data_IF_641779297926
#
_entry.id   IF_641779297926
#
_cell.length_a   1.000
_cell.length_b   1.000
_cell.length_c   1.000
_cell.angle_alpha   90.00
_cell.angle_beta   90.00
_cell.angle_gamma   90.00
#
_symmetry.space_group_name_H-M   'P 1'
#
loop_
_entity.id
_entity.type
_entity.pdbx_description
1 polymer ?
#
# COMPACT_ATOMS: atom_id res chain seq x y z
N UNK A 1 -16.33 23.64 64.05
CA UNK A 1 -17.04 23.75 62.79
C UNK A 1 -16.59 24.86 62.49
N UNK A 2 -15.42 25.55 62.19
CA UNK A 2 -15.18 26.89 61.60
C UNK A 2 -13.99 26.68 60.65
N UNK A 3 -13.48 27.62 60.34
CA UNK A 3 -11.92 27.08 58.87
C UNK A 3 -11.92 25.79 58.90
N UNK A 4 -12.43 26.15 56.71
CA UNK A 4 -11.42 26.19 55.86
C UNK A 4 -11.88 26.94 54.86
N UNK A 5 -12.21 28.11 54.86
CA UNK A 5 -12.00 29.32 53.53
C UNK A 5 -11.16 29.61 52.71
N UNK A 6 -10.41 28.92 52.69
CA UNK A 6 -9.57 29.10 51.44
C UNK A 6 -9.40 30.01 50.67
N UNK A 7 -8.75 31.17 50.40
CA UNK A 7 -9.34 32.80 50.16
C UNK A 7 -9.12 32.21 48.28
N UNK A 8 -10.08 31.86 47.74
CA UNK A 8 -10.24 31.55 45.99
C UNK A 8 -9.21 32.54 45.08
N UNK A 9 -9.38 33.61 45.60
CA UNK A 9 -9.04 35.04 45.03
C UNK A 9 -7.70 35.04 44.96
N UNK A 10 -6.91 34.55 46.54
CA UNK A 10 -5.28 34.41 46.24
C UNK A 10 -4.53 33.53 45.98
N UNK A 11 -5.59 32.39 45.31
CA UNK A 11 -5.24 31.46 44.52
C UNK A 11 -4.87 32.14 42.90
N UNK A 12 -6.03 32.34 42.73
CA UNK A 12 -6.52 33.18 41.00
C UNK A 12 -5.39 33.89 40.98
N UNK A 13 -4.99 34.87 42.02
CA UNK A 13 -4.18 36.13 41.82
C UNK A 13 -3.22 35.58 41.81
N UNK A 14 -2.45 34.49 42.42
CA UNK A 14 -1.38 34.32 42.66
C UNK A 14 -1.09 33.30 40.92
N UNK A 15 -1.94 32.53 40.41
CA UNK A 15 -1.65 31.88 39.22
C UNK A 15 -1.85 33.05 38.16
N UNK A 16 -2.69 34.03 38.32
CA UNK A 16 -1.90 35.00 37.43
C UNK A 16 -0.98 35.87 37.29
N UNK A 17 -0.23 36.03 39.02
CA UNK A 17 1.13 36.75 38.50
C UNK A 17 2.16 36.07 38.39
N UNK A 18 1.86 34.20 38.30
CA UNK A 18 3.23 33.44 37.74
C UNK A 18 2.90 33.48 36.17
N UNK A 19 1.74 33.78 35.37
CA UNK A 19 1.78 33.30 34.14
C UNK A 19 2.15 34.67 33.13
N UNK A 20 1.61 35.98 34.30
CA UNK A 20 2.50 37.25 33.97
C UNK A 20 3.91 37.35 33.78
N UNK A 21 4.79 36.85 34.96
CA UNK A 21 5.93 36.92 34.84
C UNK A 21 6.42 35.34 34.09
N UNK A 22 6.40 34.71 33.66
CA UNK A 22 6.39 33.66 32.47
C UNK A 22 6.60 34.26 31.45
N UNK A 23 5.28 34.68 31.17
CA UNK A 23 5.15 35.51 29.65
C UNK A 23 6.34 36.44 29.57
N UNK A 24 6.41 37.50 31.08
CA UNK A 24 7.63 38.58 30.44
C UNK A 24 8.95 37.85 30.03
N UNK A 25 9.25 36.93 31.38
CA UNK A 25 10.85 35.97 30.74
C UNK A 25 10.75 35.76 29.55
N UNK A 26 9.62 34.85 28.81
CA UNK A 26 9.92 34.29 28.02
C UNK A 26 10.37 35.72 26.46
N UNK A 27 9.50 36.24 26.29
CA UNK A 27 9.50 38.12 25.97
C UNK A 27 11.03 38.51 25.95
N UNK A 28 11.50 38.23 27.07
CA UNK A 28 13.08 38.40 27.08
C UNK A 28 13.84 37.66 26.52
N UNK A 29 13.46 36.55 26.90
CA UNK A 29 14.54 35.52 26.36
C UNK A 29 14.27 35.87 24.49
N UNK A 30 13.32 36.23 23.99
CA UNK A 30 12.81 36.12 22.96
C UNK A 30 13.72 37.41 22.12
N UNK A 31 13.89 38.54 22.83
CA UNK A 31 14.42 39.84 22.23
C UNK A 31 15.67 39.90 22.81
N UNK A 32 16.39 38.60 23.10
CA UNK A 32 18.12 38.42 23.60
C UNK A 32 18.36 37.92 22.39
N UNK A 33 17.51 36.78 22.57
CA UNK A 33 17.82 36.00 20.85
C UNK A 33 17.84 37.09 19.20
N UNK A 34 16.99 37.32 19.45
CA UNK A 34 16.66 38.42 18.43
C UNK A 34 18.06 39.33 18.13
N UNK A 35 18.12 39.86 19.37
CA UNK A 35 19.74 41.10 19.74
C UNK A 35 21.28 39.72 18.77
N UNK A 36 20.88 38.75 19.77
CA UNK A 36 22.09 37.83 19.21
C UNK A 36 22.24 37.75 17.81
N UNK A 37 21.33 37.19 17.08
CA UNK A 37 20.81 36.80 16.06
C UNK A 37 21.59 38.51 14.78
N UNK A 38 20.75 39.15 15.37
CA UNK A 38 21.47 40.29 14.48
C UNK A 38 22.81 40.67 14.43
N UNK A 39 23.62 40.45 15.86
CA UNK A 39 24.95 40.25 15.97
C UNK A 39 25.80 39.10 15.01
N UNK A 40 24.76 38.63 15.23
CA UNK A 40 25.81 37.63 14.26
C UNK A 40 25.91 37.69 12.69
N UNK A 41 24.50 37.72 12.26
CA UNK A 41 24.32 38.55 10.52
C UNK A 41 25.61 39.29 10.57
N UNK A 42 25.50 40.61 11.46
CA UNK A 42 26.71 41.76 11.23
C UNK A 42 28.05 41.51 11.37
N UNK A 43 28.30 40.53 12.34
CA UNK A 43 29.73 39.62 12.27
C UNK A 43 29.72 39.20 11.05
N UNK A 44 28.73 38.52 9.81
CA UNK A 44 28.96 37.38 8.64
C UNK A 44 29.15 38.74 7.95
N UNK A 45 28.42 39.78 7.83
CA UNK A 45 28.60 40.25 6.46
C UNK A 45 29.92 41.51 6.39
N UNK A 46 30.35 41.45 7.89
CA UNK A 46 31.45 42.26 8.15
C UNK A 46 32.66 41.47 8.09
N UNK A 47 32.77 40.14 8.60
CA UNK A 47 33.78 39.23 8.06
C UNK A 47 34.88 39.61 7.17
N UNK A 48 34.77 39.94 5.88
CA UNK A 48 35.83 39.98 5.19
C UNK A 48 36.74 41.88 5.19
N UNK A 49 35.91 42.04 6.25
CA UNK A 49 36.92 43.42 6.97
C UNK A 49 37.66 43.00 8.18
N UNK A 50 37.85 41.99 8.59
CA UNK A 50 38.89 41.89 9.87
C UNK A 50 39.89 40.62 9.33
N UNK A 51 41.20 41.20 10.49
CA UNK A 51 42.30 40.77 10.15
C UNK A 51 41.98 38.80 9.71
N UNK A 52 42.73 38.49 9.21
CA UNK A 52 42.97 37.05 8.82
C UNK A 52 42.22 36.12 9.15
N UNK A 53 43.45 36.37 10.83
CA UNK A 53 43.21 35.45 11.89
C UNK A 53 41.80 35.61 12.28
N UNK A 54 41.27 36.04 12.69
CA UNK A 54 39.51 36.44 13.02
C UNK A 54 38.73 35.86 11.95
N UNK A 55 38.91 35.95 10.11
CA UNK A 55 38.15 35.45 9.71
C UNK A 55 38.17 34.15 9.67
N UNK A 56 39.75 33.22 9.40
CA UNK A 56 39.51 31.93 9.43
C UNK A 56 38.73 31.01 10.68
N UNK A 57 39.19 31.70 11.82
CA UNK A 57 38.38 31.62 13.30
C UNK A 57 36.57 31.22 12.84
N UNK A 58 35.99 32.57 12.48
CA UNK A 58 34.72 32.80 12.19
C UNK A 58 34.23 31.77 10.99
N UNK A 59 35.62 31.60 9.92
CA UNK A 59 34.91 30.20 9.40
C UNK A 59 35.04 28.70 9.52
N UNK A 60 36.02 28.58 10.77
CA UNK A 60 36.06 27.26 11.12
C UNK A 60 34.60 27.47 12.40
N UNK A 61 34.02 28.34 12.86
CA UNK A 61 32.84 28.65 14.16
C UNK A 61 31.52 28.20 12.93
N UNK A 62 31.77 29.03 11.27
CA UNK A 62 30.42 28.33 10.44
C UNK A 62 29.96 27.22 10.65
N UNK A 63 31.60 26.21 9.79
CA UNK A 63 31.39 25.37 9.12
C UNK A 63 31.31 24.36 10.17
N UNK A 64 31.45 24.47 11.56
CA UNK A 64 31.37 23.44 12.40
C UNK A 64 29.82 23.63 12.64
N UNK A 65 29.13 25.45 13.43
CA UNK A 65 27.95 25.10 13.10
C UNK A 65 26.69 24.30 12.05
N UNK A 66 27.51 24.71 11.20
CA UNK A 66 26.43 24.49 9.83
C UNK A 66 26.56 22.52 9.57
N UNK A 67 27.62 21.96 10.14
CA UNK A 67 28.22 20.64 10.40
C UNK A 67 26.64 20.28 11.26
N UNK A 68 26.86 20.44 12.56
CA UNK A 68 26.15 19.94 13.73
C UNK A 68 24.99 20.55 13.38
N UNK A 69 24.17 21.67 12.69
CA UNK A 69 22.98 22.13 12.51
C UNK A 69 22.16 20.65 11.04
N UNK A 70 22.92 20.35 10.50
CA UNK A 70 22.80 19.56 9.56
C UNK A 70 23.43 17.87 10.23
N UNK A 71 23.70 17.72 10.91
CA UNK A 71 23.41 16.22 11.92
C UNK A 71 22.42 16.44 12.69
N UNK A 72 21.94 17.15 13.23
CA UNK A 72 20.59 17.73 14.11
C UNK A 72 19.34 17.26 13.45
N UNK A 73 19.13 17.88 11.98
CA UNK A 73 18.45 18.03 10.72
C UNK A 73 18.17 16.19 10.63
N UNK A 74 19.34 15.65 10.09
CA UNK A 74 19.28 14.48 9.81
C UNK A 74 19.30 13.08 11.05
N UNK A 75 19.76 13.48 12.29
CA UNK A 75 18.88 12.94 13.23
C UNK A 75 17.44 12.99 13.43
N UNK A 76 16.54 14.50 13.04
CA UNK A 76 15.44 14.48 13.39
C UNK A 76 14.63 13.68 12.00
N UNK A 77 15.09 13.16 11.26
CA UNK A 77 14.70 12.66 10.31
C UNK A 77 14.76 11.23 10.33
N UNK A 78 15.48 10.90 10.80
CA UNK A 78 16.06 9.43 11.17
C UNK A 78 15.56 8.72 12.43
N UNK A 79 15.35 9.33 13.89
CA UNK A 79 14.95 9.24 14.81
C UNK A 79 13.62 8.90 14.66
N UNK A 80 13.23 7.26 14.85
CA UNK A 80 12.37 6.52 14.78
C UNK A 80 11.65 6.14 15.95
N UNK A 81 12.63 6.35 17.55
CA UNK A 81 12.36 6.35 18.40
C UNK A 81 11.32 6.82 19.80
N UNK A 82 10.19 5.80 19.99
CA UNK A 82 8.90 6.22 20.52
C UNK A 82 8.84 6.04 21.82
N UNK A 83 10.08 6.38 22.48
CA UNK A 83 9.92 6.05 23.83
C UNK A 83 8.83 7.01 24.47
N UNK A 84 8.09 6.78 25.59
CA UNK A 84 6.88 7.51 26.43
C UNK A 84 7.22 9.09 26.96
N UNK A 85 7.00 9.91 25.73
CA UNK A 85 6.96 11.19 25.87
C UNK A 85 8.36 12.13 25.37
N UNK A 86 9.45 11.03 24.98
CA UNK A 86 10.45 11.49 24.08
C UNK A 86 10.88 11.06 22.92
N UNK A 87 9.90 11.35 22.15
CA UNK A 87 10.22 11.26 20.71
C UNK A 87 10.52 12.53 20.07
N UNK A 88 11.98 12.07 19.33
CA UNK A 88 12.16 13.98 18.77
C UNK A 88 12.32 13.84 16.95
N UNK A 89 11.66 12.69 16.49
CA UNK A 89 11.63 12.64 15.13
C UNK A 89 10.60 13.78 14.71
N UNK A 90 10.55 13.50 13.05
CA UNK A 90 8.95 14.60 12.82
C UNK A 90 7.92 14.42 13.08
N UNK A 91 7.20 15.43 13.76
CA UNK A 91 5.60 14.91 14.28
C UNK A 91 4.82 15.91 13.64
N UNK A 92 3.82 15.14 12.64
CA UNK A 92 2.69 16.19 12.21
C UNK A 92 2.36 16.91 13.22
N UNK A 93 1.52 16.06 14.43
CA UNK A 93 1.06 17.69 15.21
C UNK A 93 1.82 18.76 15.85
N UNK A 94 3.33 18.75 16.16
CA UNK A 94 3.95 19.44 16.44
C UNK A 94 4.99 20.57 14.89
N UNK A 95 5.67 19.85 13.99
CA UNK A 95 6.24 20.34 12.41
C UNK A 95 4.98 20.15 11.74
N UNK A 96 5.38 21.94 10.95
CA UNK A 96 4.35 21.67 9.41
C UNK A 96 5.75 21.62 8.51
N UNK A 97 4.87 21.22 7.00
CA UNK A 97 5.79 20.85 5.81
C UNK A 97 6.56 22.04 5.36
N UNK A 98 6.40 23.40 5.38
CA UNK A 98 7.04 24.28 5.55
C UNK A 98 8.02 24.67 6.17
N UNK A 99 8.36 24.23 7.68
CA UNK A 99 9.27 24.34 8.32
C UNK A 99 10.30 22.95 7.65
N UNK A 100 9.35 22.25 7.29
CA UNK A 100 10.31 20.58 7.00
C UNK A 100 11.16 21.57 5.61
N UNK A 101 10.27 21.46 4.94
CA UNK A 101 10.61 22.08 3.63
C UNK A 101 11.50 22.84 3.61
N UNK A 102 11.52 24.55 4.62
CA UNK A 102 12.62 25.06 4.64
C UNK A 102 13.96 24.92 4.95
N UNK A 103 13.78 23.80 5.85
CA UNK A 103 15.18 23.20 6.74
C UNK A 103 16.12 22.25 5.49
N UNK A 104 15.16 21.38 5.05
CA UNK A 104 15.66 20.44 3.76
C UNK A 104 16.25 20.93 2.79
N UNK A 105 15.87 22.55 2.32
CA UNK A 105 16.32 23.46 1.59
C UNK A 105 17.42 23.49 1.35
N UNK A 106 18.31 23.84 2.53
CA UNK A 106 19.14 24.41 3.36
C UNK A 106 20.11 23.30 3.61
N UNK A 107 19.88 21.72 3.28
CA UNK A 107 20.78 20.79 3.50
C UNK A 107 20.14 19.75 2.91
N UNK A 108 20.11 19.92 1.40
CA UNK A 108 19.26 18.53 0.72
C UNK A 108 20.24 17.22 1.42
N UNK A 109 21.20 17.43 1.34
CA UNK A 109 22.24 15.89 1.52
C UNK A 109 21.80 15.51 1.95
N UNK A 110 20.91 15.58 3.47
CA UNK A 110 20.55 15.08 4.87
C UNK A 110 19.48 13.69 3.78
N UNK A 111 18.72 13.87 2.77
CA UNK A 111 18.02 12.91 2.36
C UNK A 111 18.85 11.83 1.76
N UNK A 112 20.13 11.81 1.75
CA UNK A 112 20.80 10.60 0.65
C UNK A 112 21.90 10.07 1.95
N UNK A 113 21.61 10.72 2.99
CA UNK A 113 22.87 10.07 4.15
C UNK A 113 22.14 9.00 4.53
N UNK A 114 22.23 7.58 4.75
CA UNK A 114 21.92 6.39 5.30
C UNK A 114 22.75 6.16 6.40
N UNK A 115 22.04 5.64 7.39
CA UNK A 115 22.37 5.05 8.31
C UNK A 115 21.42 3.85 8.91
N UNK A 116 22.61 2.61 8.22
CA UNK A 116 22.11 1.21 8.50
C UNK A 116 21.81 0.70 7.55
N UNK A 117 22.43 1.60 6.51
CA UNK A 117 21.48 1.17 4.97
C UNK A 117 20.29 1.80 4.96
N UNK A 118 19.56 2.66 5.65
CA UNK A 118 18.65 3.10 5.27
C UNK A 118 18.21 4.46 5.32
N UNK A 119 17.50 4.96 4.41
CA UNK A 119 17.21 6.38 3.86
C UNK A 119 16.23 7.23 4.57
N UNK A 120 16.69 8.43 4.98
CA UNK A 120 15.57 9.49 5.95
C UNK A 120 14.10 8.99 5.44
N UNK A 121 13.50 8.64 4.42
CA UNK A 121 12.43 7.99 3.42
C UNK A 121 12.13 6.76 4.02
N UNK A 122 12.41 5.59 4.28
CA UNK A 122 12.24 4.58 4.62
C UNK A 122 11.77 4.76 6.54
N UNK A 123 12.99 5.62 7.24
CA UNK A 123 12.72 5.50 8.35
C UNK A 123 11.01 6.38 8.55
N UNK A 124 10.73 7.33 7.50
CA UNK A 124 9.68 7.97 8.27
C UNK A 124 8.17 7.24 8.01
N UNK A 125 8.58 5.90 7.44
CA UNK A 125 7.44 4.99 8.16
C UNK A 125 7.26 4.16 8.95
N UNK A 126 8.70 3.97 10.00
CA UNK A 126 8.54 2.83 10.32
C UNK A 126 9.43 3.56 12.29
N UNK A 127 8.66 3.08 13.17
CA UNK A 127 9.03 3.65 14.48
C UNK A 127 9.08 2.03 15.21
N UNK A 128 10.29 2.50 16.38
CA UNK A 128 10.53 1.75 17.16
C UNK A 128 9.63 1.64 18.82
N UNK A 129 9.41 0.95 18.94
CA UNK A 129 8.75 0.80 20.71
C UNK A 129 10.03 1.23 21.65
N UNK A 130 9.53 0.89 22.99
CA UNK A 130 10.74 0.95 24.05
C UNK A 130 11.14 -0.84 23.92
N UNK A 131 10.73 -1.32 23.19
CA UNK A 131 11.33 -2.85 23.53
C UNK A 131 12.19 -3.29 22.13
N UNK A 132 12.10 -2.10 21.48
CA UNK A 132 12.50 -2.40 19.70
C UNK A 132 11.73 -3.04 19.29
N UNK A 133 10.55 -3.53 19.22
CA UNK A 133 9.74 -3.80 18.18
C UNK A 133 9.50 -2.86 17.11
N UNK A 134 9.22 -3.47 15.82
CA UNK A 134 8.90 -2.60 14.47
C UNK A 134 7.15 -2.01 14.90
N UNK A 135 6.59 -0.62 14.63
CA UNK A 135 5.29 -0.02 14.11
C UNK A 135 5.31 0.64 13.36
N UNK A 136 4.16 1.48 12.65
CA UNK A 136 4.55 2.49 11.79
C UNK A 136 4.31 3.74 12.55
N UNK A 137 4.44 4.48 11.81
CA UNK A 137 5.15 5.76 12.29
C UNK A 137 4.22 6.74 11.53
N UNK A 138 3.24 6.95 12.82
CA UNK A 138 1.87 7.84 12.91
C UNK A 138 2.50 9.28 12.66
N UNK A 139 3.62 9.71 13.37
CA UNK A 139 3.50 10.90 13.63
C UNK A 139 4.45 11.77 12.13
N UNK A 140 5.43 10.85 11.39
CA UNK A 140 6.10 11.40 10.74
C UNK A 140 6.11 10.51 9.40
N UNK A 141 5.10 9.37 9.04
CA UNK A 141 4.63 9.03 7.43
C UNK A 141 4.29 10.11 6.72
N UNK A 142 2.83 10.91 7.18
CA UNK A 142 3.11 12.03 6.02
C UNK A 142 3.70 13.26 5.29
N UNK A 143 5.23 13.42 6.30
CA UNK A 143 6.33 13.98 5.31
C UNK A 143 7.06 12.98 4.44
N UNK A 144 6.53 12.27 3.62
CA UNK A 144 7.24 11.14 2.67
C UNK A 144 6.69 11.90 1.59
N UNK A 145 5.50 12.55 1.14
CA UNK A 145 5.57 13.07 -0.24
C UNK A 145 5.91 13.72 -0.72
N UNK A 146 6.45 15.14 0.96
CA UNK A 146 7.05 16.24 0.93
C UNK A 146 8.89 15.81 0.70
N UNK A 147 9.37 14.76 1.50
CA UNK A 147 10.68 14.88 1.21
C UNK A 147 10.90 13.75 -0.27
N UNK A 148 10.10 13.19 -0.40
CA UNK A 148 10.30 12.23 -1.86
C UNK A 148 10.07 13.56 -2.97
N UNK A 149 9.40 14.55 -2.75
CA UNK A 149 9.36 15.66 -3.77
C UNK A 149 10.34 16.75 -3.76
N UNK A 150 11.33 17.12 -3.23
CA UNK A 150 12.43 17.73 -2.61
C UNK A 150 13.20 16.74 -3.07
N UNK A 151 13.65 15.57 -2.88
CA UNK A 151 14.73 14.59 -3.24
C UNK A 151 14.63 14.67 -4.78
N UNK A 152 13.10 14.20 -5.62
CA UNK A 152 13.50 14.63 -6.90
C UNK A 152 13.92 15.88 -7.43
N UNK A 153 13.47 17.09 -6.83
CA UNK A 153 13.55 18.48 -7.01
C UNK A 153 15.23 18.47 -7.40
N UNK A 154 15.98 17.75 -6.27
CA UNK A 154 17.14 18.46 -5.80
C UNK A 154 18.46 17.11 -7.14
N UNK A 155 17.30 16.09 -7.46
CA UNK A 155 18.31 15.06 -8.47
C UNK A 155 18.97 14.18 -7.50
N UNK A 156 18.42 13.95 -6.17
CA UNK A 156 19.27 13.37 -5.02
C UNK A 156 19.42 11.62 -5.31
N UNK A 157 18.85 11.14 -6.26
CA UNK A 157 18.79 9.97 -6.78
C UNK A 157 18.79 9.27 -8.01
N UNK A 158 19.19 8.64 -8.68
CA UNK A 158 18.29 8.04 -9.78
C UNK A 158 16.64 8.31 -10.35
N UNK A 159 16.88 8.03 -11.64
CA UNK A 159 15.58 8.79 -12.27
C UNK A 159 14.49 7.16 -11.92
N UNK A 160 15.06 5.74 -11.55
CA UNK A 160 14.14 4.77 -11.39
C UNK A 160 14.05 4.65 -9.99
N UNK A 161 14.75 5.21 -9.21
CA UNK A 161 14.32 5.34 -7.78
C UNK A 161 13.24 6.15 -6.95
N UNK A 162 13.18 6.76 -8.39
CA UNK A 162 11.80 7.99 -7.98
C UNK A 162 12.51 9.10 -6.50
N UNK A 163 12.84 9.34 -6.46
CA UNK A 163 13.85 10.01 -5.20
C UNK A 163 13.72 9.32 -3.85
N UNK A 164 13.94 7.93 -4.01
CA UNK A 164 14.28 7.04 -2.93
C UNK A 164 13.31 6.09 -2.47
N UNK A 165 11.92 6.77 -3.29
CA UNK A 165 10.77 5.54 -3.49
C UNK A 165 10.92 4.62 -3.56
N UNK A 166 11.67 4.20 -4.22
CA UNK A 166 12.21 2.66 -4.69
C UNK A 166 13.09 2.13 -4.24
N UNK A 167 14.08 2.67 -3.03
CA UNK A 167 15.02 1.96 -2.52
C UNK A 167 14.20 1.55 -1.26
N UNK A 168 14.70 -0.17 -0.90
CA UNK A 168 14.79 -1.20 -0.42
C UNK A 168 13.37 -0.87 0.44
N UNK A 169 11.89 -1.58 0.79
CA UNK A 169 11.05 -1.72 1.56
C UNK A 169 10.26 -0.42 2.03
N UNK A 170 10.54 0.75 1.06
CA UNK A 170 9.41 2.58 1.78
C UNK A 170 7.92 1.56 1.18
N UNK A 171 8.19 1.30 0.09
CA UNK A 171 6.36 0.79 -0.36
C UNK A 171 5.74 -0.54 0.27
N UNK A 172 7.03 -1.16 0.91
CA UNK A 172 6.29 -2.52 2.03
C UNK A 172 6.19 -1.83 3.29
N UNK A 173 7.18 -0.78 3.69
CA UNK A 173 6.26 -0.46 5.32
C UNK A 173 5.22 0.45 5.03
N UNK A 174 5.07 1.11 3.68
CA UNK A 174 3.77 1.50 3.84
C UNK A 174 2.47 0.66 3.54
N UNK A 175 2.61 -0.38 3.35
CA UNK A 175 1.44 -1.33 3.63
C UNK A 175 1.51 -2.24 4.64
N UNK A 176 2.47 -2.56 5.59
CA UNK A 176 2.36 -2.79 6.73
C UNK A 176 1.44 -2.17 7.71
N UNK A 177 1.10 -3.23 8.59
CA UNK A 177 -0.17 -2.76 9.78
C UNK A 177 1.22 -3.02 11.31
N UNK A 178 0.89 -2.15 11.94
CA UNK A 178 0.95 -1.94 13.71
C UNK A 178 0.66 -3.58 14.14
N UNK A 179 2.26 -4.14 14.26
CA UNK A 179 1.79 -5.28 15.19
C UNK A 179 1.91 -5.76 16.70
N UNK A 180 2.14 -4.42 16.99
CA UNK A 180 2.08 -4.44 18.60
C UNK A 180 0.93 -5.37 19.20
N UNK A 181 1.28 -6.52 19.38
CA UNK A 181 0.71 -7.29 20.75
C UNK A 181 -0.03 -7.24 21.69
N UNK A 182 0.43 -5.85 22.16
CA UNK A 182 -0.05 -5.03 23.15
C UNK A 182 -1.30 -4.33 22.94
N UNK A 183 -1.81 -3.92 22.01
CA UNK A 183 -2.60 -2.86 21.10
C UNK A 183 -3.70 -3.78 20.77
N UNK A 184 -3.53 -5.36 20.39
CA UNK A 184 -4.48 -6.24 19.55
C UNK A 184 -6.63 -5.60 20.31
N UNK A 185 -6.30 -4.76 20.93
CA UNK A 185 -7.99 -4.15 21.32
C UNK A 185 -8.18 -2.75 21.41
N UNK A 186 -7.14 -2.16 20.49
CA UNK A 186 -7.33 -0.51 19.73
C UNK A 186 -7.64 -0.53 18.39
N UNK A 187 -8.69 -1.18 17.68
CA UNK A 187 -9.24 -0.91 16.98
C UNK A 187 -9.20 0.28 15.97
N UNK A 188 -9.48 1.57 16.57
CA UNK A 188 -9.21 3.01 16.34
C UNK A 188 -7.86 3.16 15.95
N UNK A 189 -6.91 2.78 16.81
CA UNK A 189 -5.60 3.24 16.42
C UNK A 189 -5.04 2.43 14.83
N UNK A 190 -5.41 0.82 14.34
CA UNK A 190 -5.46 0.49 13.39
C UNK A 190 -5.82 1.47 12.29
N UNK A 191 -7.25 1.30 12.12
CA UNK A 191 -8.12 2.47 11.31
C UNK A 191 -7.58 3.89 11.22
N UNK A 192 -7.09 4.50 12.16
CA UNK A 192 -5.93 5.47 12.39
C UNK A 192 -4.96 5.91 11.13
N UNK A 193 -3.86 4.27 11.46
CA UNK A 193 -2.50 3.83 10.80
C UNK A 193 -3.19 3.61 9.38
N UNK A 194 -4.06 2.82 9.41
CA UNK A 194 -4.80 2.29 7.63
C UNK A 194 -5.12 3.72 7.20
N UNK A 195 -6.03 5.17 7.68
CA UNK A 195 -6.36 6.00 6.99
C UNK A 195 -4.85 6.97 6.75
N UNK A 196 -4.15 7.42 7.89
CA UNK A 196 -2.96 8.01 7.61
C UNK A 196 -2.00 7.37 6.38
N UNK A 197 -1.72 5.98 6.23
CA UNK A 197 -1.38 5.31 5.19
C UNK A 197 -1.40 5.58 4.03
N UNK A 198 -2.74 5.61 3.66
CA UNK A 198 -3.92 5.46 2.62
C UNK A 198 -3.84 6.85 1.87
N UNK A 199 -3.52 7.99 2.80
CA UNK A 199 -3.55 9.48 2.85
C UNK A 199 -2.33 9.87 1.82
N UNK A 200 -0.78 8.97 2.38
CA UNK A 200 -0.38 8.99 1.49
C UNK A 200 0.18 8.34 0.46
N UNK A 201 -0.29 6.93 0.56
CA UNK A 201 -0.74 6.50 -1.26
C UNK A 201 -1.18 7.09 -2.00
N UNK A 202 -2.33 7.71 -1.72
CA UNK A 202 -3.39 8.82 -2.95
C UNK A 202 -2.34 10.18 -3.24
N UNK A 203 -1.31 10.50 -2.13
CA UNK A 203 -0.72 11.70 -2.62
C UNK A 203 0.57 11.17 -3.52
N UNK A 204 1.23 10.24 -2.64
CA UNK A 204 2.11 9.42 -3.96
C UNK A 204 2.06 9.14 -5.59
N UNK A 205 0.63 8.52 -5.37
CA UNK A 205 -0.26 8.24 -6.64
C UNK A 205 -0.54 9.49 -7.31
N UNK A 206 -1.18 10.46 -6.75
CA UNK A 206 -1.17 12.36 -7.32
C UNK A 206 0.11 12.85 -8.23
N UNK A 207 1.00 12.56 -7.55
CA UNK A 207 2.52 12.98 -7.61
C UNK A 207 3.21 12.12 -9.12
N UNK A 208 2.40 10.85 -9.25
CA UNK A 208 2.77 10.33 -10.57
C UNK A 208 4.03 9.14 -9.98
N UNK A 209 4.05 9.52 -8.39
CA UNK A 209 5.51 8.48 -8.56
C UNK A 209 5.25 7.13 -7.97
N UNK A 210 4.31 6.92 -7.52
CA UNK A 210 3.32 5.85 -7.32
C UNK A 210 2.95 5.09 -8.54
N UNK A 211 3.59 4.32 -9.05
CA UNK A 211 2.92 3.41 -10.51
C UNK A 211 1.82 2.37 -10.70
N UNK A 212 1.10 1.91 -11.78
CA UNK A 212 0.19 0.60 -11.26
C UNK A 212 1.26 -0.18 -11.32
N UNK A 213 2.25 -0.66 -12.27
CA UNK A 213 3.07 -1.46 -12.12
C UNK A 213 3.49 -2.00 -10.80
N UNK A 214 4.33 -0.85 -10.25
CA UNK A 214 4.81 -1.45 -8.67
C UNK A 214 3.65 -2.23 -7.67
N UNK A 215 2.67 -1.50 -8.13
CA UNK A 215 1.77 -2.97 -7.00
C UNK A 215 2.35 -4.50 -6.96
N UNK A 216 2.18 -4.63 -8.68
CA UNK A 216 2.84 -5.86 -8.96
C UNK A 216 4.14 -6.74 -8.88
N UNK A 217 5.20 -5.82 -9.01
CA UNK A 217 6.58 -5.39 -8.91
C UNK A 217 6.69 -5.73 -7.86
N UNK A 218 6.35 -4.95 -7.11
CA UNK A 218 7.16 -4.87 -5.34
C UNK A 218 5.97 -6.24 -4.33
N UNK A 219 4.67 -6.71 -5.47
CA UNK A 219 3.75 -7.43 -4.24
C UNK A 219 3.06 -6.91 -3.68
N UNK A 220 2.56 -5.36 -3.49
CA UNK A 220 2.09 -4.82 -2.36
C UNK A 220 0.89 -4.94 -1.92
N UNK A 221 -0.22 -6.09 -2.49
CA UNK A 221 -1.27 -6.79 -2.51
C UNK A 221 -0.59 -7.95 -1.56
N UNK A 222 0.61 -8.47 -1.66
CA UNK A 222 0.32 -9.63 -0.99
C UNK A 222 0.73 -9.49 0.85
N UNK A 223 2.01 -8.36 0.65
CA UNK A 223 2.15 -7.66 1.92
C UNK A 223 0.58 -7.48 3.09
N UNK A 224 -0.33 -6.71 2.33
CA UNK A 224 -1.48 -6.32 2.61
C UNK A 224 -2.57 -7.53 3.18
N UNK A 225 -2.14 -8.64 2.64
CA UNK A 225 -3.09 -9.27 3.38
C UNK A 225 -2.10 -10.60 3.97
N UNK A 226 -0.77 -10.14 4.33
CA UNK A 226 -0.15 -11.70 5.05
C UNK A 226 -0.26 -10.88 6.89
N UNK A 227 -0.43 -9.54 6.92
CA UNK A 227 -0.32 -8.97 8.57
C UNK A 227 -1.59 -9.54 9.49
N UNK A 228 -1.49 -9.55 10.27
CA UNK A 228 -2.48 -9.92 11.16
C UNK A 228 -3.67 -8.64 11.42
N UNK A 229 -3.35 -7.78 11.31
CA UNK A 229 -4.39 -6.57 11.08
C UNK A 229 -4.58 -6.20 9.42
N UNK A 230 -5.74 -6.56 9.07
CA UNK A 230 -6.50 -6.58 7.88
C UNK A 230 -6.57 -5.06 7.60
N UNK A 231 -5.64 -4.30 7.09
CA UNK A 231 -5.46 -3.03 6.53
C UNK A 231 -6.72 -2.75 4.86
N UNK A 232 -8.28 -2.60 5.62
CA UNK A 232 -9.50 -2.94 4.61
C UNK A 232 -9.28 -1.84 3.70
N UNK A 233 -9.02 -0.50 4.24
CA UNK A 233 -8.79 1.15 3.62
C UNK A 233 -7.65 1.31 2.27
N UNK A 234 -6.40 0.54 2.77
CA UNK A 234 -5.64 0.14 2.02
C UNK A 234 -5.97 -0.56 1.20
N UNK A 235 -6.07 -1.78 1.28
CA UNK A 235 -6.37 -3.14 0.35
C UNK A 235 -7.53 -2.77 -0.77
N UNK A 236 -8.54 -1.63 -0.32
CA UNK A 236 -9.44 -1.49 -1.43
C UNK A 236 -8.83 -0.41 -2.65
N UNK A 237 -7.81 0.67 -2.08
CA UNK A 237 -7.63 1.24 -2.80
C UNK A 237 -6.57 0.96 -4.39
N UNK A 238 -5.71 -0.22 -3.50
CA UNK A 238 -5.00 -1.33 -4.53
C UNK A 238 -5.33 -2.04 -4.94
N UNK A 239 -6.59 -2.62 -4.80
CA UNK A 239 -7.24 -3.75 -5.79
C UNK A 239 -8.21 -2.64 -6.57
N UNK A 240 -8.90 -1.69 -6.40
CA UNK A 240 -9.57 -0.91 -6.94
C UNK A 240 -8.77 0.12 -8.42
N UNK A 241 -7.15 0.10 -8.15
CA UNK A 241 -6.36 0.80 -8.98
C UNK A 241 -5.73 -0.31 -10.11
N UNK A 242 -5.25 -1.90 -9.49
CA UNK A 242 -5.02 -2.59 -10.14
C UNK A 242 -5.68 -4.30 -9.54
N UNK A 243 -6.98 -4.53 -10.20
CA UNK A 243 -7.59 -5.85 -9.78
C UNK A 243 -6.61 -7.13 -10.11
N UNK A 244 -6.01 -7.01 -11.30
CA UNK A 244 -4.90 -7.96 -11.81
C UNK A 244 -4.60 -8.37 -10.49
N UNK A 245 -3.37 -7.83 -9.79
CA UNK A 245 -2.90 -8.73 -8.93
C UNK A 245 -3.78 -9.11 -8.25
N UNK A 246 -4.63 -9.65 -8.07
CA UNK A 246 -5.90 -10.49 -6.94
C UNK A 246 -5.12 -11.60 -7.61
N UNK A 247 -5.10 -11.59 -9.21
CA UNK A 247 -4.71 -13.20 -9.67
C UNK A 247 -3.28 -13.78 -10.00
N UNK A 248 -2.73 -12.77 -9.64
CA UNK A 248 -0.97 -12.70 -10.13
C UNK A 248 -0.40 -13.94 -9.28
N UNK A 249 -0.16 -13.95 -9.13
CA UNK A 249 1.26 -15.16 -8.61
C UNK A 249 2.45 -14.79 -7.90
N UNK A 250 3.29 -14.74 -6.66
CA UNK A 250 4.24 -14.49 -6.67
C UNK A 250 5.29 -15.78 -6.85
N UNK A 251 6.54 -15.43 -6.72
CA UNK A 251 7.74 -16.66 -7.14
C UNK A 251 7.16 -18.37 -6.89
N UNK A 252 6.39 -18.33 -5.49
CA UNK A 252 5.94 -19.49 -4.78
C UNK A 252 4.47 -19.85 -5.67
N UNK A 253 4.14 -19.13 -6.57
CA UNK A 253 2.81 -19.76 -6.91
C UNK A 253 1.70 -18.98 -6.27
N UNK A 254 1.62 -18.56 -5.30
CA UNK A 254 0.68 -18.12 -4.35
C UNK A 254 -0.06 -16.59 -5.01
N UNK A 255 -1.45 -16.85 -4.67
CA UNK A 255 -1.99 -16.18 -4.67
C UNK A 255 -2.18 -14.91 -3.43
N UNK A 256 -3.06 -13.69 -3.28
CA UNK A 256 -3.20 -12.86 -2.39
C UNK A 256 -3.83 -13.92 -1.29
N UNK A 257 -4.80 -14.32 -1.90
CA UNK A 257 -5.78 -15.00 -1.32
C UNK A 257 -5.41 -16.18 0.05
N UNK A 258 -4.58 -16.35 -0.53
CA UNK A 258 -3.37 -17.79 0.29
C UNK A 258 -2.96 -17.32 1.67
N UNK A 259 -2.69 -15.78 1.07
CA UNK A 259 -1.57 -15.17 2.46
C UNK A 259 -3.16 -15.22 3.35
N UNK A 260 -4.14 -14.20 2.92
CA UNK A 260 -5.38 -14.18 3.26
C UNK A 260 -5.97 -15.09 4.22
N UNK A 261 -5.50 -16.49 3.87
CA UNK A 261 -6.30 -17.95 4.08
C UNK A 261 -5.84 -18.59 5.63
N UNK A 262 -4.24 -18.01 5.18
CA UNK A 262 -3.38 -18.62 6.17
C UNK A 262 -3.37 -17.51 7.58
N UNK A 263 -2.89 -16.59 7.66
CA UNK A 263 -2.38 -15.28 8.32
C UNK A 263 -3.76 -14.47 8.64
N UNK A 264 -4.27 -13.89 7.80
CA UNK A 264 -5.41 -12.79 7.89
C UNK A 264 -6.14 -13.34 8.89
N UNK A 265 -7.33 -12.69 9.55
CA UNK A 265 -8.50 -12.98 10.45
C UNK A 265 -9.75 -13.47 8.96
N UNK A 266 -10.61 -13.64 9.27
CA UNK A 266 -11.91 -14.61 8.64
C UNK A 266 -12.32 -13.22 7.59
N UNK A 267 -12.22 -11.97 8.30
CA UNK A 267 -12.54 -10.30 7.30
C UNK A 267 -11.88 -10.26 6.57
N UNK A 268 -10.65 -10.47 6.41
CA UNK A 268 -9.69 -9.63 5.39
C UNK A 268 -10.03 -11.08 4.30
N UNK A 269 -9.68 -12.57 4.63
CA UNK A 269 -10.34 -13.22 3.76
C UNK A 269 -11.35 -13.07 2.98
N UNK A 270 -12.78 -12.78 3.85
CA UNK A 270 -13.88 -12.83 3.18
C UNK A 270 -13.77 -11.16 1.82
N UNK A 271 -12.75 -10.01 2.59
CA UNK A 271 -12.88 -8.80 1.82
C UNK A 271 -12.14 -9.41 0.48
N UNK A 272 -10.77 -9.84 0.46
CA UNK A 272 -10.19 -10.52 -0.94
C UNK A 272 -11.24 -11.46 -1.84
N UNK A 273 -11.93 -12.62 -1.14
CA UNK A 273 -12.77 -12.99 -1.89
C UNK A 273 -13.54 -12.03 -2.69
N UNK A 274 -14.36 -11.50 -2.02
CA UNK A 274 -15.30 -10.64 -2.33
C UNK A 274 -14.59 -9.81 -3.93
N UNK A 275 -14.02 -9.00 -3.79
CA UNK A 275 -13.05 -8.40 -4.76
C UNK A 275 -12.78 -9.15 -5.76
N UNK A 276 -12.29 -10.16 -5.57
CA UNK A 276 -12.18 -11.38 -6.39
C UNK A 276 -13.39 -12.10 -7.31
N UNK A 277 -14.82 -12.04 -6.49
CA UNK A 277 -15.94 -12.29 -7.21
C UNK A 277 -15.89 -10.83 -8.02
N UNK A 278 -15.82 -9.69 -7.18
CA UNK A 278 -16.32 -8.31 -8.00
C UNK A 278 -15.87 -7.88 -9.08
N UNK A 279 -14.66 -8.55 -9.35
CA UNK A 279 -13.71 -8.16 -10.27
C UNK A 279 -13.63 -9.30 -11.51
N UNK A 280 -13.56 -10.64 -11.01
CA UNK A 280 -13.80 -11.91 -11.78
C UNK A 280 -14.99 -12.37 -11.81
N UNK A 281 -16.08 -11.93 -11.73
CA UNK A 281 -17.43 -12.53 -11.29
C UNK A 281 -17.82 -14.10 -12.63
N UNK A 282 -16.91 -14.05 -13.47
CA UNK A 282 -17.53 -15.51 -14.19
C UNK A 282 -16.77 -16.90 -13.89
N UNK A 283 -15.91 -16.85 -14.23
CA UNK A 283 -15.04 -17.90 -13.81
C UNK A 283 -13.96 -17.85 -12.60
N UNK A 284 -12.98 -16.71 -12.67
CA UNK A 284 -11.78 -17.12 -12.14
C UNK A 284 -12.06 -16.30 -10.23
N UNK A 285 -13.32 -15.90 -10.13
CA UNK A 285 -12.84 -15.47 -9.03
C UNK A 285 -13.44 -16.80 -7.73
N UNK A 286 -14.38 -17.19 -8.08
CA UNK A 286 -14.47 -18.66 -7.54
C UNK A 286 -13.66 -19.45 -7.59
N UNK A 287 -12.78 -19.89 -8.33
CA UNK A 287 -11.62 -20.26 -8.68
C UNK A 287 -10.50 -20.00 -8.14
N UNK A 288 -10.20 -18.87 -7.61
CA UNK A 288 -9.08 -18.78 -6.64
C UNK A 288 -9.09 -19.45 -5.45
N UNK A 289 -10.22 -19.42 -4.53
CA UNK A 289 -10.17 -20.60 -3.62
C UNK A 289 -9.20 -22.00 -3.40
N UNK A 290 -9.93 -22.15 -5.20
CA UNK A 290 -9.65 -23.83 -5.25
C UNK A 290 -8.57 -24.01 -5.76
N UNK A 291 -7.44 -22.94 -6.23
CA UNK A 291 -6.10 -22.46 -7.25
C UNK A 291 -5.10 -23.71 -6.24
N UNK A 292 -4.57 -24.43 -6.78
CA UNK A 292 -3.31 -25.02 -6.15
C UNK A 292 -2.09 -24.49 -6.56
N UNK A 293 -1.62 -24.52 -4.59
CA UNK A 293 -0.17 -24.26 -5.22
C UNK A 293 0.82 -24.80 -5.55
N UNK A 294 1.48 -24.25 -6.32
CA UNK A 294 2.76 -24.80 -7.33
C UNK A 294 3.37 -25.64 -6.71
N UNK A 295 4.28 -24.99 -5.76
CA UNK A 295 5.36 -25.87 -5.11
C UNK A 295 4.88 -26.53 -3.39
N UNK A 296 3.76 -26.57 -3.71
CA UNK A 296 3.08 -27.32 -1.80
C UNK A 296 2.97 -28.70 -2.47
N UNK A 297 2.03 -29.50 -0.78
CA UNK A 297 1.32 -30.70 -0.76
C UNK A 297 0.00 -30.64 -1.76
N UNK A 298 -0.45 -29.21 -2.63
CA UNK A 298 -1.41 -28.95 -3.30
C UNK A 298 -2.86 -28.51 -2.44
N UNK A 299 -2.23 -28.30 -1.76
CA UNK A 299 -3.28 -27.63 -0.69
C UNK A 299 -3.74 -25.75 -1.24
N UNK A 300 -5.26 -26.09 -1.02
CA UNK A 300 -6.12 -25.10 -1.71
C UNK A 300 -6.14 -23.53 -0.26
N UNK A 301 -5.98 -22.22 -1.06
CA UNK A 301 -7.03 -21.39 0.41
C UNK A 301 -8.34 -21.88 1.28
N UNK A 302 -9.26 -22.49 0.35
CA UNK A 302 -10.38 -23.19 0.93
C UNK A 302 -10.14 -24.28 1.95
N UNK A 303 -9.06 -25.21 1.89
CA UNK A 303 -8.67 -26.14 2.80
C UNK A 303 -8.01 -25.38 3.86
N UNK A 304 -6.80 -24.82 3.96
CA UNK A 304 -6.58 -23.82 4.79
C UNK A 304 -7.62 -22.94 5.40
N UNK A 305 -8.12 -22.19 5.19
CA UNK A 305 -9.43 -21.52 5.45
C UNK A 305 -10.45 -22.66 6.29
N UNK A 306 -10.81 -24.07 5.92
CA UNK A 306 -11.49 -24.65 6.37
C UNK A 306 -11.10 -25.05 7.65
N UNK A 307 -9.67 -25.24 7.10
CA UNK A 307 -8.88 -25.86 8.79
C UNK A 307 -8.63 -25.12 10.16
N UNK A 308 -8.56 -23.66 9.78
CA UNK A 308 -8.64 -22.53 10.45
C UNK A 308 -10.05 -22.16 11.16
N UNK A 309 -10.77 -21.77 10.34
CA UNK A 309 -12.02 -21.16 10.74
C UNK A 309 -12.83 -22.12 10.68
N UNK A 310 -13.18 -23.70 10.23
CA UNK A 310 -14.00 -24.48 10.15
C UNK A 310 -15.10 -24.29 8.49
N UNK A 311 -15.03 -25.55 8.25
CA UNK A 311 -16.00 -25.90 7.28
C UNK A 311 -17.58 -25.16 6.83
N UNK A 312 -17.92 -24.89 7.83
CA UNK A 312 -19.09 -24.53 8.15
C UNK A 312 -19.24 -23.11 8.01
N UNK A 313 -18.55 -22.52 8.55
CA UNK A 313 -18.22 -20.76 9.32
C UNK A 313 -17.71 -20.38 6.99
N UNK A 314 -16.99 -21.11 6.97
CA UNK A 314 -16.21 -20.74 5.43
C UNK A 314 -17.36 -21.01 3.95
N UNK A 315 -18.22 -22.22 4.73
CA UNK A 315 -19.22 -22.44 3.00
C UNK A 315 -20.05 -20.93 3.82
N UNK A 316 -20.49 -20.74 4.77
CA UNK A 316 -21.28 -19.45 4.79
C UNK A 316 -20.62 -18.44 4.30
N UNK A 317 -19.53 -17.96 4.95
CA UNK A 317 -18.93 -16.42 4.44
C UNK A 317 -18.88 -16.60 2.61
N UNK A 318 -18.72 -17.81 2.24
CA UNK A 318 -19.00 -17.88 0.66
C UNK A 318 -20.23 -17.67 0.21
N UNK A 319 -20.98 -18.18 0.65
CA UNK A 319 -22.97 -18.12 0.32
C UNK A 319 -23.08 -16.16 0.85
N UNK A 320 -23.03 -16.02 1.56
CA UNK A 320 -22.68 -14.71 1.92
C UNK A 320 -22.21 -13.46 1.09
N UNK A 321 -21.08 -13.58 0.94
CA UNK A 321 -20.32 -12.64 -0.13
C UNK A 321 -21.23 -12.90 -1.24
N UNK A 322 -21.36 -14.36 -1.92
CA UNK A 322 -22.54 -14.32 -3.52
C UNK A 322 -23.48 -13.41 -3.19
N UNK A 323 -24.54 -13.37 -2.18
CA UNK A 323 -25.73 -12.67 -1.86
C UNK A 323 -25.44 -11.03 -2.21
N UNK A 324 -24.46 -10.97 -0.85
CA UNK A 324 -23.66 -9.46 -1.65
C UNK A 324 -23.56 -8.96 -2.84
N UNK A 325 -22.48 -9.06 -3.34
CA UNK A 325 -21.92 -9.20 -4.89
C UNK A 325 -22.74 -9.39 -5.95
N UNK A 326 -23.84 -10.56 -5.69
CA UNK A 326 -25.06 -10.38 -6.52
C UNK A 326 -26.32 -9.52 -6.52
N UNK A 327 -26.38 -9.17 -5.42
CA UNK A 327 -27.57 -8.15 -4.85
C UNK A 327 -26.94 -6.72 -4.93
N UNK A 328 -26.18 -6.19 -4.88
CA UNK A 328 -25.25 -4.87 -5.17
C UNK A 328 -24.96 -4.33 -6.22
N UNK A 329 -24.93 -5.55 -7.12
CA UNK A 329 -24.85 -5.10 -8.66
C UNK A 329 -25.71 -5.33 -9.96
N UNK A 330 -26.23 -3.78 -9.99
CA UNK A 330 -27.16 -4.56 -11.10
C UNK A 330 -26.65 -4.88 -12.78
N UNK A 331 -25.34 -4.44 -12.52
CA UNK A 331 -24.40 -4.91 -13.95
C UNK A 331 -23.63 -5.85 -13.61
N UNK A 332 -23.82 -6.67 -12.87
CA UNK A 332 -22.76 -8.12 -12.97
C UNK A 332 -23.27 -8.98 -13.09
N UNK A 333 -23.37 -9.70 -14.12
CA UNK A 333 -23.85 -11.37 -14.04
C UNK A 333 -23.69 -12.01 -12.98
N UNK A 334 -24.88 -12.62 -12.40
CA UNK A 334 -24.58 -13.53 -11.93
C UNK A 334 -23.88 -14.95 -12.09
N UNK A 335 -23.35 -15.38 -10.99
CA UNK A 335 -22.14 -16.83 -11.06
C UNK A 335 -23.07 -17.79 -12.34
N UNK A 336 -21.91 -17.72 -13.61
CA UNK A 336 -22.21 -18.50 -14.53
C UNK A 336 -21.85 -20.00 -13.73
N UNK A 337 -22.62 -20.71 -13.18
CA UNK A 337 -22.40 -22.20 -12.54
C UNK A 337 -21.47 -23.21 -13.79
N UNK A 338 -22.46 -23.25 -14.71
CA UNK A 338 -21.87 -23.93 -16.13
C UNK A 338 -20.20 -24.00 -16.00
N UNK A 339 -19.88 -22.29 -16.23
CA UNK A 339 -18.84 -22.02 -16.99
C UNK A 339 -17.79 -21.96 -15.99
N UNK A 340 -18.22 -22.27 -14.80
CA UNK A 340 -17.56 -22.04 -13.10
C UNK A 340 -16.92 -23.72 -13.07
N UNK A 341 -18.44 -24.58 -13.26
CA UNK A 341 -18.24 -25.77 -13.54
C UNK A 341 -17.01 -26.45 -14.73
N UNK A 342 -17.26 -25.96 -16.05
CA UNK A 342 -16.28 -26.55 -17.04
C UNK A 342 -15.15 -26.27 -16.81
N UNK A 343 -14.62 -24.54 -16.26
CA UNK A 343 -13.72 -24.28 -16.41
C UNK A 343 -12.77 -24.95 -15.23
N UNK A 344 -13.46 -25.30 -13.84
CA UNK A 344 -12.72 -25.92 -12.16
C UNK A 344 -12.62 -27.41 -13.02
N UNK A 345 -13.11 -28.16 -14.25
CA UNK A 345 -12.66 -29.78 -14.31
C UNK A 345 -11.91 -29.71 -15.85
N UNK A 346 -11.55 -28.60 -16.40
CA UNK A 346 -10.40 -28.65 -17.20
C UNK A 346 -8.91 -27.85 -17.07
N UNK A 347 -9.05 -27.02 -15.93
CA UNK A 347 -8.05 -26.32 -15.29
C UNK A 347 -7.34 -27.09 -13.95
N UNK A 348 -6.34 -27.98 -14.98
CA UNK A 348 -5.33 -28.71 -13.61
C UNK A 348 -4.98 -27.74 -12.54
N UNK A 349 -4.61 -26.55 -12.66
CA UNK A 349 -4.65 -26.22 -11.16
C UNK A 349 -5.67 -25.37 -10.34
N UNK A 350 -6.73 -25.94 -10.82
CA UNK A 350 -8.14 -26.13 -10.41
C UNK A 350 -8.61 -27.45 -9.26
N UNK A 351 -8.17 -27.13 -8.06
CA UNK A 351 -8.65 -28.27 -6.94
C UNK A 351 -10.04 -29.24 -7.39
N UNK A 352 -10.20 -30.72 -7.06
CA UNK A 352 -11.67 -31.14 -7.08
C UNK A 352 -12.70 -30.59 -6.29
N UNK A 353 -12.22 -30.03 -5.22
CA UNK A 353 -13.07 -29.27 -4.16
C UNK A 353 -14.03 -28.24 -5.10
N UNK A 354 -13.61 -27.65 -5.88
CA UNK A 354 -14.19 -26.69 -6.53
C UNK A 354 -15.55 -27.08 -7.81
N UNK A 355 -15.16 -28.40 -8.04
CA UNK A 355 -16.05 -29.00 -8.65
C UNK A 355 -17.22 -29.66 -8.08
N UNK A 356 -16.45 -30.22 -6.55
CA UNK A 356 -17.92 -30.90 -5.68
C UNK A 356 -18.39 -29.46 -5.22
N UNK A 357 -18.01 -28.79 -4.59
CA UNK A 357 -18.68 -27.60 -4.40
C UNK A 357 -19.96 -26.81 -5.33
N UNK A 358 -19.32 -26.54 -6.37
CA UNK A 358 -20.27 -26.26 -7.51
C UNK A 358 -21.23 -26.91 -7.62
N UNK A 359 -21.53 -28.56 -7.79
CA UNK A 359 -22.14 -29.62 -7.89
C UNK A 359 -23.34 -29.69 -6.63
N UNK A 360 -22.85 -29.31 -5.62
CA UNK A 360 -23.29 -29.34 -4.06
C UNK A 360 -24.65 -28.17 -4.17
N UNK A 361 -24.00 -26.74 -4.73
CA UNK A 361 -24.92 -25.10 -4.90
C UNK A 361 -25.89 -25.72 -5.69
N UNK A 362 -25.61 -26.62 -7.09
CA UNK A 362 -26.40 -26.36 -8.03
C UNK A 362 -27.10 -27.96 -8.51
N UNK A 363 -27.27 -28.87 -7.98
CA UNK A 363 -27.22 -30.53 -8.14
C UNK A 363 -27.91 -30.80 -9.10
N UNK A 364 -28.92 -29.67 -9.68
CA UNK A 364 -29.30 -30.15 -11.37
C UNK A 364 -28.59 -29.50 -12.30
N UNK A 365 -27.13 -28.85 -12.45
CA UNK A 365 -26.54 -28.57 -13.02
C UNK A 365 -26.22 -29.32 -14.18
N UNK A 366 -25.58 -30.71 -14.30
CA UNK A 366 -25.68 -31.68 -15.13
C UNK A 366 -26.30 -32.07 -15.57
N UNK A 367 -28.18 -31.88 -15.37
CA UNK A 367 -28.87 -32.44 -15.99
C UNK A 367 -29.14 -31.24 -17.03
N UNK A 368 -29.24 -30.23 -16.61
CA UNK A 368 -29.22 -28.89 -17.83
C UNK A 368 -28.50 -28.86 -18.35
N UNK A 369 -26.86 -29.23 -18.40
CA UNK A 369 -26.09 -29.19 -19.44
C UNK A 369 -26.07 -30.74 -20.51
N UNK A 370 -26.88 -31.44 -19.97
CA UNK A 370 -26.78 -32.31 -21.02
C UNK A 370 -28.18 -32.20 -21.78
N UNK A 371 -29.60 -31.55 -21.08
CA UNK A 371 -30.45 -31.26 -21.67
C UNK A 371 -30.31 -29.89 -23.21
N UNK A 372 -29.27 -29.11 -22.85
CA UNK A 372 -28.54 -28.07 -23.87
C UNK A 372 -27.98 -28.42 -24.67
N UNK A 373 -27.09 -29.34 -24.48
CA UNK A 373 -26.16 -30.31 -25.55
C UNK A 373 -26.65 -30.95 -26.49
N UNK A 374 -28.00 -31.64 -25.91
CA UNK A 374 -29.00 -32.33 -26.96
C UNK A 374 -29.54 -31.25 -27.67
N UNK A 375 -29.82 -30.45 -27.38
CA UNK A 375 -30.96 -29.55 -28.32
C UNK A 375 -29.84 -29.00 -29.60
N UNK A 376 -28.25 -28.63 -29.28
CA UNK A 376 -27.62 -27.61 -29.75
C UNK A 376 -27.32 -29.30 -31.00
N UNK A 377 -27.30 -30.55 -30.70
CA UNK A 377 -26.90 -30.98 -31.68
C UNK A 377 -28.42 -31.42 -32.90
N UNK A 378 -29.57 -31.47 -32.15
CA UNK A 378 -30.60 -31.48 -33.19
C UNK A 378 -30.75 -30.15 -33.88
N UNK A 379 -30.52 -29.05 -33.83
CA UNK A 379 -30.57 -27.72 -34.66
C UNK A 379 -29.29 -28.17 -35.49
N UNK A 380 -28.31 -28.48 -35.23
CA UNK A 380 -27.04 -28.25 -36.18
C UNK A 380 -27.62 -29.83 -37.25
N UNK A 381 -27.97 -31.06 -37.11
CA UNK A 381 -28.47 -31.45 -37.92
C UNK A 381 -29.48 -31.22 -38.69
N UNK A 382 -30.36 -30.56 -38.36
CA UNK A 382 -31.75 -29.80 -38.93
C UNK A 382 -31.26 -29.36 -40.51
N UNK A 383 -30.08 -28.53 -39.81
CA UNK A 383 -29.45 -27.16 -41.02
C UNK A 383 -28.63 -27.74 -41.61
N UNK A 384 -27.95 -29.35 -41.36
CA UNK A 384 -26.78 -29.65 -42.75
C UNK A 384 -28.13 -30.10 -43.34
N UNK A 385 -29.40 -31.16 -43.02
CA UNK A 385 -30.01 -31.44 -43.90
C UNK A 385 -31.30 -30.16 -45.08
N UNK A 386 -31.05 -29.23 -44.35
CA UNK A 386 -31.13 -27.94 -45.70
C UNK A 386 -29.64 -27.64 -46.52
N UNK A 387 -28.93 -27.73 -46.59
CA UNK A 387 -28.10 -27.14 -47.20
C UNK A 387 -28.03 -28.52 -48.46
N UNK A 388 -28.42 -29.45 -48.68
CA UNK A 388 -28.02 -30.78 -49.95
C UNK A 388 -29.41 -30.22 -51.04
N UNK A 389 -30.02 -29.23 -51.04
CA UNK A 389 -30.81 -28.60 -51.82
C UNK A 389 -31.07 -27.72 -52.38
N UNK A 390 -29.83 -26.62 -52.75
CA UNK A 390 -29.48 -25.74 -53.61
C UNK A 390 -28.49 -26.29 -54.83
N UNK A 391 -29.36 -27.04 -55.73
CA UNK A 391 -28.06 -27.13 -57.04
C UNK A 391 -28.55 -26.04 -58.18
N UNK A 392 -27.51 -25.93 -58.50
CA UNK A 392 -27.05 -25.25 -60.13
C UNK A 392 -27.66 -23.75 -60.25
N UNK A 393 -26.74 -22.73 -60.16
CA UNK A 393 -26.29 -22.35 -61.70
C UNK A 393 -25.26 -20.90 -61.57
N UNK A 394 -24.10 -21.23 -62.18
CA UNK A 394 -23.43 -20.18 -62.13
C UNK A 394 -22.11 -20.25 -62.16
N UNK A 395 -21.02 -20.69 -63.52
CA UNK A 395 -19.96 -20.34 -63.38
C UNK A 395 -19.04 -19.61 -63.66
N UNK A 396 -18.20 -18.89 -62.95
CA UNK A 396 -17.17 -17.62 -63.02
C UNK A 396 -15.60 -18.20 -62.70
N UNK A 397 -15.23 -18.38 -63.82
CA UNK A 397 -13.66 -18.42 -63.41
C UNK A 397 -13.00 -17.17 -62.96
N UNK A 398 -12.67 -16.68 -62.18
CA UNK A 398 -11.87 -15.66 -61.91
C UNK A 398 -10.67 -15.58 -60.71
N UNK A 399 -9.35 -15.95 -61.37
CA UNK A 399 -8.09 -15.98 -61.13
C UNK A 399 -7.70 -15.99 -59.94
N UNK A 400 -6.91 -16.75 -59.49
CA UNK A 400 -5.67 -17.02 -58.39
C UNK A 400 -5.11 -15.65 -58.31
N UNK A 401 -4.38 -14.89 -57.67
CA UNK A 401 -3.51 -14.20 -57.08
C UNK A 401 -2.94 -14.67 -55.91
N UNK A 402 -1.72 -15.11 -56.93
CA UNK A 402 -0.46 -15.10 -55.83
C UNK A 402 0.23 -14.58 -55.08
N UNK A 403 0.11 -14.71 -53.59
CA UNK A 403 -0.05 -13.71 -52.57
C UNK A 403 1.54 -14.12 -52.28
N UNK A 404 2.94 -13.24 -52.77
CA UNK A 404 4.43 -13.80 -52.90
C UNK A 404 4.37 -13.62 -51.08
N UNK A 405 4.91 -15.07 -50.23
CA UNK A 405 5.72 -14.78 -49.07
C UNK A 405 6.74 -13.64 -49.38
N UNK A 406 7.14 -12.66 -48.94
CA UNK A 406 8.16 -11.76 -48.45
C UNK A 406 8.84 -12.33 -47.42
N UNK A 407 10.01 -13.20 -47.58
CA UNK A 407 11.18 -13.70 -46.56
C UNK A 407 11.57 -12.34 -46.64
N UNK A 408 12.10 -11.84 -45.40
CA UNK A 408 13.17 -11.08 -44.69
C UNK A 408 13.55 -11.61 -43.52
N UNK A 409 14.79 -11.81 -43.20
CA UNK A 409 16.32 -11.68 -43.74
C UNK A 409 16.24 -10.14 -43.72
N UNK A 410 17.00 -9.69 -42.19
CA UNK A 410 18.02 -9.32 -41.65
C UNK A 410 18.33 -9.84 -40.11
N UNK A 411 19.06 -10.29 -40.21
CA UNK A 411 20.62 -9.42 -40.65
C UNK A 411 20.84 -8.39 -39.43
N UNK A 412 21.29 -8.45 -38.08
CA UNK A 412 22.25 -9.10 -37.65
C UNK A 412 23.14 -7.13 -37.60
N UNK A 413 23.45 -6.93 -35.80
CA UNK A 413 25.11 -6.49 -35.59
C UNK A 413 24.85 -6.16 -34.38
N UNK A 414 26.12 -6.92 -33.89
CA UNK A 414 26.81 -6.23 -32.52
C UNK A 414 26.18 -5.81 -31.32
#
# INVERSE_FOLDING_TARGET
>A
MDDDNIDIEDVQQAQAQAAQDEQQQQQQQQQQAVVLLKKMILVLEQKETFPFQTRNKTDELVANFLENLEDDIHDMLCDNYTEAGNYRGLDSDRDTEAEVEAIVRFFPAVLTRSEEDEYPIQILAVAHNEDGDWQCNVKAVSFIPLLLRLAIEFGLFEEDERGGLLCEDVLHHLMDSDNTELELHNQEHHESVDTKYLQVLIQLRRLGVLKKEDIQRYGLLYRLCIEDHFAEKRFRFIVEWDPSALTQTNENGWLPIHYASEESSIRGLELVFEYGIRYFPKKKGISLLFKKKKNHDGSTSFQYACMKFGEKQMIKMIEDTFIRCYSSLDDTPPLNVVEALMTAAIDEDIHLDCVYFLLRRQPDILQKLLSSASSTMIATSAADMVEFNSNNNGISPKKRKRKDTNIGDDGGTI
#
